data_IF_528331347577
#
_entry.id   IF_528331347577
#
_cell.length_a   1.000
_cell.length_b   1.000
_cell.length_c   1.000
_cell.angle_alpha   90.00
_cell.angle_beta   90.00
_cell.angle_gamma   90.00
#
_symmetry.space_group_name_H-M   'P 1'
#
loop_
_entity.id
_entity.type
_entity.pdbx_description
1 polymer ?
#
# COMPACT_ATOMS: atom_id res chain seq x y z
N UNK A 1 22.72 69.50 -16.42
CA UNK A 1 22.10 68.48 -15.11
C UNK A 1 22.56 67.95 -14.18
N UNK A 2 22.78 67.87 -12.50
CA UNK A 2 24.64 68.05 -12.23
C UNK A 2 25.05 66.75 -12.10
N UNK A 3 26.22 66.39 -11.33
CA UNK A 3 27.18 65.22 -12.05
C UNK A 3 26.54 64.34 -10.66
N UNK A 4 25.96 65.09 -9.69
CA UNK A 4 25.53 64.36 -8.77
C UNK A 4 24.41 63.62 -8.90
N UNK A 5 23.45 64.59 -9.30
CA UNK A 5 21.50 63.67 -9.91
C UNK A 5 22.20 62.56 -10.90
N UNK A 6 23.40 62.76 -11.61
CA UNK A 6 23.28 61.64 -12.46
C UNK A 6 23.75 60.37 -11.81
N UNK A 7 24.29 60.53 -10.90
CA UNK A 7 25.12 59.05 -10.31
C UNK A 7 24.42 58.57 -9.42
N UNK A 8 23.23 59.35 -8.61
CA UNK A 8 22.12 58.96 -7.87
C UNK A 8 20.95 58.04 -8.94
N UNK A 9 20.85 58.97 -10.01
CA UNK A 9 20.09 57.59 -11.14
C UNK A 9 20.39 56.46 -11.19
N UNK A 10 22.14 56.60 -11.65
CA UNK A 10 22.63 55.21 -11.79
C UNK A 10 22.37 54.35 -11.12
N UNK A 11 22.50 54.63 -10.22
CA UNK A 11 22.79 53.72 -8.53
C UNK A 11 21.48 53.58 -8.76
N UNK A 12 20.33 54.27 -8.43
CA UNK A 12 18.99 53.39 -8.09
C UNK A 12 18.81 52.60 -9.70
N UNK A 13 18.86 52.84 -10.30
CA UNK A 13 19.20 51.97 -11.68
C UNK A 13 19.64 50.47 -11.72
N UNK A 14 20.51 50.61 -10.82
CA UNK A 14 21.58 49.33 -10.82
C UNK A 14 20.86 48.62 -9.41
N UNK A 15 20.22 49.07 -8.39
CA UNK A 15 19.90 48.41 -7.17
C UNK A 15 18.70 47.66 -8.29
N UNK A 16 17.67 48.69 -9.21
CA UNK A 16 16.49 48.26 -9.29
C UNK A 16 16.72 46.50 -10.18
N UNK A 17 17.92 46.95 -10.93
CA UNK A 17 18.12 45.60 -11.85
C UNK A 17 18.85 44.53 -11.03
N UNK A 18 19.58 44.69 -9.90
CA UNK A 18 19.90 44.20 -9.01
C UNK A 18 18.87 42.95 -8.33
N UNK A 19 17.63 43.36 -7.61
CA UNK A 19 16.53 43.73 -7.15
C UNK A 19 15.64 42.47 -8.15
N UNK A 20 15.62 42.69 -9.88
CA UNK A 20 15.30 42.27 -10.48
C UNK A 20 15.92 41.24 -10.91
N UNK A 21 16.78 40.88 -11.05
CA UNK A 21 17.76 39.88 -11.03
C UNK A 21 17.89 38.82 -10.29
N UNK A 22 17.69 39.37 -8.73
CA UNK A 22 17.33 38.31 -7.98
C UNK A 22 16.17 37.87 -7.53
N UNK A 23 15.12 38.41 -7.86
CA UNK A 23 13.59 37.94 -8.31
C UNK A 23 13.72 36.95 -9.74
N UNK A 24 14.15 37.00 -10.81
CA UNK A 24 14.13 35.96 -11.55
C UNK A 24 14.97 34.77 -11.07
N UNK A 25 16.05 34.84 -10.37
CA UNK A 25 16.64 33.34 -9.74
C UNK A 25 16.05 32.76 -8.81
N UNK A 26 14.67 33.73 -8.35
CA UNK A 26 14.28 32.77 -6.65
C UNK A 26 13.19 32.16 -7.48
N UNK A 27 12.80 31.61 -8.89
CA UNK A 27 11.65 31.21 -9.71
C UNK A 27 12.29 30.01 -10.38
N UNK A 28 13.56 29.28 -10.42
CA UNK A 28 14.11 28.37 -11.32
C UNK A 28 14.33 27.09 -10.35
N UNK A 29 13.29 27.15 -9.01
CA UNK A 29 13.13 26.04 -8.28
C UNK A 29 11.91 25.73 -8.00
N UNK A 30 10.95 25.30 -8.72
CA UNK A 30 9.67 24.77 -8.61
C UNK A 30 10.22 22.74 -9.11
N UNK A 31 10.55 22.36 -8.01
CA UNK A 31 10.95 21.01 -8.27
C UNK A 31 9.75 20.14 -8.63
N UNK A 32 9.42 19.70 -9.95
CA UNK A 32 7.94 18.81 -10.41
C UNK A 32 8.13 17.64 -9.48
N UNK A 33 7.22 17.79 -8.34
CA UNK A 33 6.76 16.79 -7.47
C UNK A 33 6.40 16.04 -8.58
N UNK A 34 7.38 15.24 -8.86
CA UNK A 34 6.54 13.67 -9.73
C UNK A 34 5.84 13.28 -8.77
N UNK A 35 4.54 13.31 -9.40
CA UNK A 35 3.61 12.47 -8.83
C UNK A 35 3.73 11.16 -8.21
N UNK A 36 3.17 10.58 -7.42
CA UNK A 36 3.66 9.34 -6.72
C UNK A 36 2.34 8.32 -7.52
N UNK A 37 3.14 7.89 -8.63
CA UNK A 37 2.19 6.41 -9.59
C UNK A 37 1.48 5.75 -8.81
N UNK A 38 0.45 6.31 -8.05
CA UNK A 38 -0.34 4.67 -8.08
C UNK A 38 -1.81 4.42 -8.82
N UNK A 39 -2.76 3.72 -8.02
CA UNK A 39 -3.89 3.21 -8.29
C UNK A 39 -4.82 4.40 -9.03
N UNK A 40 -4.32 5.77 -8.22
CA UNK A 40 -5.28 7.05 -8.14
C UNK A 40 -4.75 7.83 -9.64
N UNK A 41 -3.44 7.43 -9.80
CA UNK A 41 -2.99 8.65 -10.97
C UNK A 41 -3.22 8.27 -12.46
N UNK A 42 -3.68 9.47 -13.12
CA UNK A 42 -4.72 10.03 -14.27
C UNK A 42 -3.98 9.31 -15.21
N UNK A 43 -2.96 8.71 -15.17
CA UNK A 43 -2.03 7.83 -16.69
C UNK A 43 -2.28 6.63 -16.35
N UNK A 44 -2.70 6.21 -14.99
CA UNK A 44 -3.03 4.75 -15.05
C UNK A 44 -4.32 4.58 -14.66
N UNK A 45 -5.07 5.38 -14.94
CA UNK A 45 -6.40 5.24 -14.16
C UNK A 45 -7.22 7.03 -14.78
N UNK A 46 -7.58 7.02 -16.02
CA UNK A 46 -8.59 8.32 -16.08
C UNK A 46 -9.94 7.98 -15.61
N UNK A 47 -10.52 6.93 -15.63
CA UNK A 47 -11.92 7.27 -14.34
C UNK A 47 -11.80 7.42 -13.27
N UNK A 48 -10.38 7.83 -12.45
CA UNK A 48 -10.26 8.08 -11.26
C UNK A 48 -10.81 7.69 -10.05
N UNK A 49 -11.55 8.09 -8.83
CA UNK A 49 -12.17 7.51 -8.57
C UNK A 49 -13.25 6.93 -8.62
N UNK A 50 -13.59 6.67 -9.88
CA UNK A 50 -15.05 5.92 -10.27
C UNK A 50 -14.68 5.02 -11.29
N UNK A 51 -13.61 4.75 -11.36
CA UNK A 51 -12.86 3.20 -12.09
C UNK A 51 -13.21 2.24 -10.90
N UNK A 52 -13.15 2.71 -9.51
CA UNK A 52 -13.88 1.73 -8.29
C UNK A 52 -15.06 2.18 -7.38
N UNK A 53 -14.91 3.03 -7.74
CA UNK A 53 -16.10 3.46 -6.66
C UNK A 53 -17.86 4.35 -7.67
N UNK A 54 -18.73 3.95 -7.86
CA UNK A 54 -20.27 3.82 -8.61
C UNK A 54 -20.47 5.39 -8.43
N UNK A 55 -19.99 6.07 -7.09
CA UNK A 55 -20.44 7.45 -6.78
C UNK A 55 -21.96 7.57 -6.96
N UNK A 56 -22.75 6.78 -7.13
CA UNK A 56 -24.26 6.31 -6.63
C UNK A 56 -24.42 4.97 -5.19
N UNK A 57 -25.11 5.27 -4.26
CA UNK A 57 -25.43 4.45 -3.62
C UNK A 57 -26.13 4.52 -2.02
N UNK A 58 -25.56 3.78 -1.22
CA UNK A 58 -25.65 3.79 0.43
C UNK A 58 -24.51 4.15 0.65
N UNK A 59 -24.87 5.61 1.75
CA UNK A 59 -23.99 6.11 2.16
C UNK A 59 -23.35 5.14 3.67
N UNK A 60 -22.24 5.29 3.83
CA UNK A 60 -21.38 3.73 4.95
C UNK A 60 -20.99 2.47 3.82
N UNK A 61 -21.22 2.37 2.65
CA UNK A 61 -20.87 1.25 2.21
C UNK A 61 -19.80 1.83 1.17
N UNK A 62 -18.70 0.77 1.07
CA UNK A 62 -17.60 1.29 -0.05
C UNK A 62 -17.70 1.78 -1.33
N UNK A 63 -18.98 2.00 -1.98
CA UNK A 63 -20.11 2.30 -2.81
C UNK A 63 -19.11 1.62 -4.32
N UNK A 64 -18.66 0.38 -4.21
CA UNK A 64 -18.16 -0.69 -5.29
C UNK A 64 -19.07 -0.72 -6.18
N UNK A 65 -18.56 -0.84 -7.42
CA UNK A 65 -19.17 -0.96 -8.74
C UNK A 65 -19.63 -2.45 -9.04
N UNK A 66 -18.86 -3.29 -8.24
CA UNK A 66 -19.08 -4.67 -8.33
C UNK A 66 -17.82 -5.08 -7.13
N UNK A 67 -17.90 -6.76 -6.89
CA UNK A 67 -17.07 -7.23 -5.82
C UNK A 67 -15.45 -6.46 -6.21
N UNK A 68 -15.02 -6.61 -4.81
CA UNK A 68 -13.68 -5.83 -4.39
C UNK A 68 -13.17 -6.75 -5.49
N UNK A 69 -12.65 -8.29 -5.77
CA UNK A 69 -12.15 -8.69 -6.79
C UNK A 69 -12.05 -8.70 -7.89
N UNK A 70 -13.20 -8.72 -8.41
CA UNK A 70 -13.81 -8.28 -10.06
C UNK A 70 -13.13 -7.02 -10.53
N UNK A 71 -12.97 -6.04 -9.36
CA UNK A 71 -12.67 -4.46 -9.36
C UNK A 71 -11.45 -4.84 -10.23
N UNK A 72 -10.32 -5.46 -8.80
CA UNK A 72 -9.00 -5.85 -8.95
C UNK A 72 -8.49 -6.31 -10.67
N UNK A 73 -9.53 -7.28 -11.11
CA UNK A 73 -9.29 -8.46 -11.80
C UNK A 73 -10.22 -7.91 -13.35
N UNK A 74 -10.32 -6.51 -13.81
CA UNK A 74 -11.09 -5.83 -14.66
C UNK A 74 -9.67 -4.98 -15.30
N UNK A 75 -8.91 -4.91 -14.66
CA UNK A 75 -7.69 -4.03 -14.90
C UNK A 75 -6.69 -5.50 -15.16
N UNK A 76 -6.39 -5.98 -13.79
CA UNK A 76 -5.21 -7.51 -13.52
C UNK A 76 -5.52 -8.77 -13.95
N UNK A 77 -6.54 -9.25 -14.53
CA UNK A 77 -7.27 -10.37 -15.44
C UNK A 77 -6.95 -10.44 -16.74
N UNK A 78 -7.76 -11.44 -17.20
CA UNK A 78 -7.72 -11.58 -18.57
C UNK A 78 -8.39 -10.95 -19.45
N UNK A 79 -8.12 -10.36 -20.72
CA UNK A 79 -9.05 -9.04 -21.44
C UNK A 79 -10.42 -9.28 -22.05
N UNK A 80 -10.88 -10.86 -21.74
CA UNK A 80 -12.32 -10.80 -21.93
C UNK A 80 -13.09 -10.08 -21.41
N UNK A 81 -13.13 -9.87 -19.77
CA UNK A 81 -14.03 -9.06 -19.02
C UNK A 81 -13.16 -7.49 -18.78
N UNK A 82 -12.28 -7.19 -19.54
CA UNK A 82 -10.73 -5.89 -19.20
C UNK A 82 -11.48 -4.83 -19.64
N UNK A 83 -11.79 -3.69 -19.70
CA UNK A 83 -12.48 -2.43 -20.30
C UNK A 83 -10.96 -2.09 -20.97
N UNK A 84 -9.87 -2.43 -19.86
CA UNK A 84 -8.57 -1.54 -20.41
C UNK A 84 -7.15 -2.47 -19.92
N UNK A 85 -7.02 -3.71 -21.21
CA UNK A 85 -6.25 -4.72 -21.31
C UNK A 85 -4.65 -3.79 -21.28
N UNK A 86 -4.66 -2.69 -21.55
CA UNK A 86 -3.74 -1.74 -21.92
C UNK A 86 -3.10 -0.87 -20.34
N UNK A 87 -4.29 -0.95 -19.19
CA UNK A 87 -3.94 -0.23 -18.20
C UNK A 87 -2.64 -1.18 -17.39
N UNK A 88 -3.03 -1.89 -17.03
CA UNK A 88 -2.83 -3.11 -15.99
C UNK A 88 -1.48 -3.69 -16.98
N UNK A 89 -0.23 -3.68 -16.65
CA UNK A 89 1.27 -4.18 -16.71
C UNK A 89 0.93 -5.83 -16.53
N UNK A 90 0.27 -6.16 -15.64
CA UNK A 90 0.32 -7.65 -14.68
C UNK A 90 -1.26 -8.03 -14.92
N UNK A 91 -0.98 -9.70 -15.30
CA UNK A 91 -2.05 -10.48 -15.38
C UNK A 91 -2.26 -11.47 -13.93
N UNK A 92 -2.77 -10.63 -12.86
CA UNK A 92 -2.64 -11.17 -11.00
C UNK A 92 -3.66 -12.78 -11.37
N UNK A 93 -4.63 -12.36 -12.12
CA UNK A 93 -5.80 -13.46 -12.16
C UNK A 93 -5.03 -14.76 -12.43
N UNK A 94 -4.48 -14.70 -13.60
CA UNK A 94 -3.78 -15.97 -13.90
C UNK A 94 -2.85 -16.59 -12.68
N UNK A 95 -2.23 -15.92 -11.90
CA UNK A 95 -1.48 -16.42 -10.45
C UNK A 95 -2.06 -16.46 -9.37
N UNK A 96 -3.82 -15.99 -9.59
CA UNK A 96 -4.39 -16.72 -8.26
C UNK A 96 -4.97 -17.70 -8.62
N UNK A 97 -5.06 -18.55 -9.73
CA UNK A 97 -5.77 -19.42 -10.56
C UNK A 97 -4.68 -20.73 -10.49
N UNK A 98 -3.21 -20.28 -9.95
CA UNK A 98 -2.26 -21.59 -9.48
C UNK A 98 -2.92 -22.21 -8.10
N UNK A 99 -2.95 -23.84 -8.32
CA UNK A 99 -2.99 -24.38 -7.34
C UNK A 99 -2.24 -23.81 -5.94
N UNK A 100 -1.01 -23.51 -5.51
CA UNK A 100 -0.88 -23.02 -4.79
C UNK A 100 -1.19 -21.27 -4.02
N UNK A 101 -1.78 -21.12 -5.04
CA UNK A 101 -2.37 -19.42 -4.60
C UNK A 101 -2.75 -18.76 -3.14
N UNK A 102 -3.30 -18.23 -2.91
CA UNK A 102 -4.21 -17.23 -2.25
C UNK A 102 -5.40 -17.52 -2.38
N UNK A 103 -6.45 -18.16 -2.02
CA UNK A 103 -8.05 -17.97 -2.86
C UNK A 103 -8.33 -16.68 -2.90
N UNK A 104 -7.97 -15.68 -2.83
CA UNK A 104 -8.63 -14.27 -3.12
C UNK A 104 -9.88 -14.61 -3.80
N UNK A 105 -9.97 -15.17 -4.54
CA UNK A 105 -11.23 -15.06 -5.46
C UNK A 105 -12.49 -15.31 -4.56
N UNK A 106 -12.42 -16.84 -3.99
CA UNK A 106 -13.01 -17.89 -3.38
C UNK A 106 -13.32 -17.19 -1.74
N UNK A 107 -12.44 -17.25 -1.71
CA UNK A 107 -12.55 -15.94 0.28
C UNK A 107 -13.23 -14.61 0.73
N UNK A 108 -12.47 -13.83 -0.51
CA UNK A 108 -12.77 -12.58 0.05
C UNK A 108 -14.34 -11.87 0.63
N UNK A 109 -15.23 -12.72 0.53
CA UNK A 109 -16.92 -12.13 0.68
C UNK A 109 -16.36 -12.32 2.31
N UNK A 110 -15.05 -12.94 2.87
CA UNK A 110 -15.20 -13.62 4.27
C UNK A 110 -14.79 -12.05 5.31
N UNK A 111 -13.68 -11.40 4.26
CA UNK A 111 -12.92 -9.98 4.22
C UNK A 111 -14.06 -8.84 5.17
N UNK A 112 -13.30 -8.29 6.15
CA UNK A 112 -14.11 -7.46 7.13
C UNK A 112 -12.80 -6.16 7.53
N UNK A 113 -13.61 -4.85 6.98
CA UNK A 113 -12.33 -3.98 6.79
C UNK A 113 -11.80 -4.10 8.90
N UNK A 114 -12.29 -4.19 9.43
CA UNK A 114 -12.20 -4.42 10.89
C UNK A 114 -11.77 -5.64 11.68
N UNK A 115 -11.48 -6.82 11.08
CA UNK A 115 -10.72 -8.05 11.30
C UNK A 115 -9.55 -7.46 12.20
N UNK A 116 -9.24 -8.18 12.92
CA UNK A 116 -8.51 -8.51 14.19
C UNK A 116 -7.31 -10.00 13.78
N UNK A 117 -6.34 -9.65 13.46
CA UNK A 117 -5.18 -10.26 12.67
C UNK A 117 -4.49 -10.29 13.86
N UNK A 118 -3.49 -11.09 14.41
CA UNK A 118 -3.60 -12.92 14.48
C UNK A 118 -5.15 -13.10 14.70
N UNK A 119 -5.97 -14.13 13.84
CA UNK A 119 -7.37 -14.87 14.08
C UNK A 119 -6.87 -15.41 15.98
N UNK A 120 -7.93 -15.09 16.82
CA UNK A 120 -7.72 -15.92 18.20
C UNK A 120 -9.06 -16.63 17.86
N UNK A 121 -10.09 -16.99 17.32
CA UNK A 121 -10.96 -17.80 17.36
C UNK A 121 -10.57 -18.97 15.87
N UNK A 122 -10.45 -20.19 16.53
CA UNK A 122 -10.29 -21.32 15.94
C UNK A 122 -11.10 -21.59 14.76
N UNK A 123 -12.72 -21.55 15.15
CA UNK A 123 -12.95 -21.53 14.17
C UNK A 123 -14.42 -20.95 12.72
N UNK A 124 -13.32 -19.94 12.84
CA UNK A 124 -13.17 -18.70 11.76
C UNK A 124 -12.51 -19.35 10.98
N UNK A 125 -13.15 -18.93 9.81
CA UNK A 125 -12.97 -19.41 8.21
C UNK A 125 -11.51 -19.01 7.46
N UNK A 126 -10.65 -19.09 7.63
CA UNK A 126 -9.48 -18.82 7.11
C UNK A 126 -9.72 -17.49 5.15
N UNK A 127 -9.24 -17.52 5.35
CA UNK A 127 -9.59 -16.13 4.38
C UNK A 127 -8.40 -15.43 4.00
N UNK A 128 -8.35 -14.99 2.26
CA UNK A 128 -7.89 -13.55 1.91
C UNK A 128 -8.66 -12.91 0.99
N UNK A 129 -8.07 -11.82 0.90
CA UNK A 129 -8.86 -10.39 0.19
C UNK A 129 -7.41 -9.57 -0.92
N UNK A 130 -7.34 -9.46 -1.71
CA UNK A 130 -6.35 -8.61 -2.68
C UNK A 130 -5.64 -7.19 -1.58
N UNK A 131 -6.84 -6.53 -0.53
CA UNK A 131 -6.85 -5.22 0.49
C UNK A 131 -6.29 -6.01 1.57
N UNK A 132 -6.02 -7.28 1.99
CA UNK A 132 -5.65 -7.64 3.26
C UNK A 132 -3.64 -7.06 3.01
N UNK A 133 -3.44 -7.35 2.05
CA UNK A 133 -1.38 -6.87 1.81
C UNK A 133 -2.09 -5.80 0.43
N UNK A 134 -2.91 -5.25 0.07
CA UNK A 134 -2.64 -3.87 -0.58
C UNK A 134 -3.71 -2.94 -0.44
N UNK A 135 -3.21 -1.77 0.01
CA UNK A 135 -3.60 -0.16 0.18
C UNK A 135 -4.22 0.32 -1.08
N UNK A 136 -5.08 -0.09 -1.38
CA UNK A 136 -5.34 0.22 -3.26
C UNK A 136 -5.35 1.93 -3.22
N UNK A 137 -5.62 2.86 -2.14
CA UNK A 137 -5.44 4.43 -2.60
C UNK A 137 -4.14 4.67 -2.27
N UNK A 138 -3.01 3.74 -1.87
CA UNK A 138 -1.56 4.32 -1.98
C UNK A 138 -0.68 3.36 -2.39
N UNK A 139 -1.10 1.98 -2.84
CA UNK A 139 0.20 1.27 -3.12
C UNK A 139 0.71 1.71 -4.54
N UNK A 140 1.87 2.04 -4.77
CA UNK A 140 2.68 2.16 -6.73
C UNK A 140 3.21 1.09 -6.55
N UNK A 141 4.10 0.71 -8.00
CA UNK A 141 4.31 -0.10 -8.77
C UNK A 141 5.96 -0.47 -7.61
N UNK A 142 6.46 0.22 -7.11
CA UNK A 142 7.71 0.34 -6.53
C UNK A 142 7.38 -0.31 -4.81
N UNK A 143 6.38 -0.26 -4.53
CA UNK A 143 5.71 -0.15 -2.89
C UNK A 143 4.40 -0.56 -3.18
N UNK A 144 4.26 -2.45 -3.63
CA UNK A 144 2.75 -2.82 -3.55
C UNK A 144 1.77 -2.85 -2.29
N UNK A 145 2.87 -3.05 -1.24
CA UNK A 145 2.20 -3.53 -0.17
C UNK A 145 2.26 -2.19 0.95
N UNK A 146 2.36 -0.67 0.11
CA UNK A 146 2.56 0.45 0.87
C UNK A 146 1.34 0.49 2.02
N UNK A 147 1.22 0.74 3.39
CA UNK A 147 0.69 0.52 4.29
C UNK A 147 -0.61 -0.48 4.68
N UNK A 148 0.17 -1.99 4.18
CA UNK A 148 -0.47 -2.69 5.12
C UNK A 148 -0.21 -3.40 6.35
N UNK A 149 -0.91 -3.57 6.91
CA UNK A 149 -0.48 -4.25 8.30
C UNK A 149 0.47 -4.86 8.50
N UNK A 150 1.04 -5.52 9.68
CA UNK A 150 2.25 -6.07 9.92
C UNK A 150 2.16 -7.19 11.54
N UNK A 151 3.27 -8.14 11.35
CA UNK A 151 2.40 -8.78 12.67
C UNK A 151 4.22 -8.70 12.99
N UNK A 152 4.60 -9.10 14.32
CA UNK A 152 5.94 -9.45 14.74
C UNK A 152 6.01 -10.82 15.72
N UNK A 153 5.69 -11.99 15.92
CA UNK A 153 5.59 -13.16 16.42
C UNK A 153 6.90 -13.26 17.71
N UNK A 154 6.71 -13.39 18.69
CA UNK A 154 7.32 -13.49 19.85
C UNK A 154 8.47 -12.25 20.00
N UNK A 155 7.76 -11.03 19.86
CA UNK A 155 8.37 -9.65 19.48
C UNK A 155 9.26 -9.39 21.03
N UNK A 156 10.22 -9.24 21.94
CA UNK A 156 10.23 -8.89 22.95
C UNK A 156 10.63 -7.44 23.47
N UNK A 157 9.38 -6.97 23.15
CA UNK A 157 9.42 -5.11 24.11
C UNK A 157 8.36 -5.02 24.69
N UNK A 158 7.62 -6.00 25.58
CA UNK A 158 6.70 -6.36 26.47
C UNK A 158 7.60 -7.18 27.32
N UNK A 159 8.72 -7.07 28.76
CA UNK A 159 8.37 -7.66 29.58
C UNK A 159 7.58 -7.64 30.61
N UNK A 160 6.55 -8.86 30.42
CA UNK A 160 5.54 -8.69 31.16
C UNK A 160 6.13 -10.27 32.24
N UNK A 161 6.10 -10.25 33.31
CA UNK A 161 7.26 -11.20 34.26
C UNK A 161 6.24 -12.48 34.19
N UNK A 162 5.53 -12.84 33.98
CA UNK A 162 4.64 -13.69 33.97
C UNK A 162 3.87 -14.29 32.53
N UNK A 163 4.93 -15.02 31.50
CA UNK A 163 4.40 -15.93 30.39
C UNK A 163 4.35 -15.32 28.80
N UNK A 164 4.67 -16.47 28.17
CA UNK A 164 4.51 -16.18 26.82
C UNK A 164 4.67 -15.11 25.98
N UNK A 165 5.50 -14.61 25.57
CA UNK A 165 5.41 -13.16 24.50
C UNK A 165 4.49 -13.23 23.68
N UNK A 166 3.41 -12.55 23.79
CA UNK A 166 2.42 -11.92 23.38
C UNK A 166 3.02 -11.04 21.80
N UNK A 167 2.85 -12.10 20.47
CA UNK A 167 3.66 -10.69 19.15
C UNK A 167 3.14 -9.73 19.16
N UNK A 168 3.35 -8.59 18.36
CA UNK A 168 3.61 -7.31 18.29
C UNK A 168 2.66 -7.18 16.87
N UNK A 169 1.55 -6.59 16.80
CA UNK A 169 0.88 -5.97 15.60
C UNK A 169 1.35 -4.71 15.54
N UNK A 170 1.48 -4.17 14.34
CA UNK A 170 2.47 -3.16 13.43
C UNK A 170 1.25 -2.60 12.84
N UNK A 171 1.39 -1.48 13.15
CA UNK A 171 0.47 -0.34 11.96
C UNK A 171 0.65 -0.46 10.48
N UNK A 172 1.99 -0.65 10.33
CA UNK A 172 2.83 -0.69 8.94
C UNK A 172 3.77 -1.88 8.73
N UNK A 173 3.79 -2.94 7.84
CA UNK A 173 4.74 -3.24 7.50
C UNK A 173 6.07 -2.89 7.24
N UNK A 174 7.12 -3.01 7.93
CA UNK A 174 7.90 -2.76 6.86
C UNK A 174 8.77 -4.03 6.49
N UNK A 175 9.03 -5.01 6.42
CA UNK A 175 9.01 -6.05 5.45
C UNK A 175 7.92 -6.96 5.07
N UNK A 176 7.82 -7.34 3.69
CA UNK A 176 6.98 -8.54 3.57
C UNK A 176 6.38 -9.70 3.97
N UNK A 177 7.06 -10.33 4.98
CA UNK A 177 7.14 -11.12 5.65
C UNK A 177 6.84 -10.89 6.75
N UNK A 178 6.70 -9.47 7.36
CA UNK A 178 5.96 -9.11 8.83
C UNK A 178 3.90 -9.23 8.34
N UNK A 179 3.83 -9.11 7.09
CA UNK A 179 2.43 -9.21 6.33
C UNK A 179 1.94 -10.73 6.30
N UNK A 180 2.74 -11.20 6.02
CA UNK A 180 2.61 -13.00 5.72
C UNK A 180 2.35 -13.58 7.38
N UNK A 181 2.94 -13.07 8.62
CA UNK A 181 2.93 -13.22 9.39
C UNK A 181 1.35 -12.98 10.22
N UNK A 182 0.54 -12.03 9.70
CA UNK A 182 -0.71 -11.85 10.31
C UNK A 182 -1.47 -13.13 10.32
N UNK A 183 -1.21 -13.89 9.27
CA UNK A 183 -2.00 -14.90 8.69
C UNK A 183 -1.56 -16.23 9.28
N UNK A 184 0.08 -16.53 9.20
CA UNK A 184 0.58 -17.60 9.16
C UNK A 184 1.59 -17.62 10.34
N UNK A 185 1.78 -16.81 11.32
CA UNK A 185 2.24 -16.96 12.61
C UNK A 185 1.27 -17.59 13.33
N UNK A 186 1.09 -16.62 14.18
CA UNK A 186 0.22 -16.87 15.50
C UNK A 186 -1.76 -16.52 15.59
N UNK A 187 -1.92 -17.28 14.15
CA UNK A 187 -3.70 -17.21 13.91
C UNK A 187 -3.96 -18.62 15.15
N UNK A 188 -5.24 -18.46 15.59
CA UNK A 188 -5.48 -19.93 16.49
C UNK A 188 -6.23 -20.89 14.73
N UNK A 189 -6.64 -20.00 13.82
CA UNK A 189 -6.74 -20.90 12.67
C UNK A 189 -6.41 -21.46 11.65
N UNK A 190 -4.86 -21.98 12.41
CA UNK A 190 -3.84 -22.66 10.98
C UNK A 190 -4.94 -23.85 10.56
N UNK A 191 -4.29 -24.18 9.63
CA UNK A 191 -4.62 -25.49 8.71
C UNK A 191 -4.04 -26.86 9.39
N UNK A 192 -4.68 -27.46 10.04
CA UNK A 192 -4.17 -28.96 11.08
C UNK A 192 -2.76 -29.88 10.14
N UNK A 193 -2.41 -29.53 9.20
CA UNK A 193 -0.83 -29.77 8.67
C UNK A 193 0.15 -28.73 8.40
N UNK A 194 -0.39 -26.93 8.88
CA UNK A 194 0.29 -26.25 8.65
C UNK A 194 0.96 -25.83 10.05
N UNK A 195 2.06 -25.26 10.12
CA UNK A 195 3.20 -24.95 11.48
C UNK A 195 3.11 -23.31 10.88
N UNK A 196 3.36 -22.75 12.36
CA UNK A 196 3.54 -21.57 12.82
C UNK A 196 5.11 -21.09 11.88
N UNK A 197 4.52 -20.37 10.72
CA UNK A 197 5.82 -20.28 9.86
C UNK A 197 6.87 -19.48 10.39
N UNK A 198 6.66 -18.19 11.39
CA UNK A 198 7.36 -17.63 11.73
C UNK A 198 8.54 -18.46 13.12
N UNK A 199 8.00 -19.46 13.27
CA UNK A 199 9.19 -20.57 14.27
C UNK A 199 10.00 -21.32 13.52
N UNK A 200 9.63 -21.55 11.85
CA UNK A 200 10.23 -22.07 11.12
C UNK A 200 12.15 -21.25 10.86
N UNK A 201 11.14 -19.92 10.36
CA UNK A 201 12.30 -19.11 10.23
C UNK A 201 12.81 -18.22 10.74
N UNK A 202 12.63 -18.68 12.17
CA UNK A 202 13.39 -18.39 13.40
C UNK A 202 14.71 -18.61 12.95
N UNK A 203 15.75 -17.89 13.12
CA UNK A 203 16.82 -18.15 13.04
C UNK A 203 17.33 -18.93 14.72
N UNK A 204 16.97 -18.53 15.44
CA UNK A 204 17.23 -19.40 16.95
C UNK A 204 16.57 -20.53 17.22
N UNK A 205 15.87 -21.34 15.87
CA UNK A 205 15.13 -22.52 16.26
C UNK A 205 16.35 -23.78 15.89
N UNK A 206 16.57 -24.58 16.75
CA UNK A 206 17.52 -25.68 16.55
C UNK A 206 17.43 -26.55 15.44
N UNK A 207 16.53 -26.26 14.81
CA UNK A 207 16.90 -26.82 13.08
C UNK A 207 17.37 -25.99 11.67
N UNK A 208 17.97 -24.41 12.26
CA UNK A 208 17.52 -23.20 11.46
C UNK A 208 19.07 -23.36 10.52
N UNK A 209 18.93 -23.75 9.42
CA UNK A 209 19.89 -23.34 8.54
C UNK A 209 20.12 -22.23 7.62
N UNK A 210 21.18 -22.12 7.81
CA UNK A 210 21.18 -20.35 6.88
C UNK A 210 21.70 -20.97 5.14
#
# INVERSE_FOLDING_TARGET
MTHAKRRDELKRTLIYIVIASALVAGFAGVSAAAGIKSHMDIDTNPDECMSCHSGRGISGTALLRQSREDLCFACHGDSILGRRKDIAKTNIKAVMEKMSAHPVADTSMLHRIFEKLPEKDSAKKRHVACQDCHRVHITTDMEPTKGARGYLPGSVRSRKPTGVPKGLRLKRANNEYEICYLCHADSANLPGDSYNIAAEFNPDNASYHP
#
